data_IF_359607484552
#
_entry.id   IF_359607484552
#
_cell.length_a   1.000
_cell.length_b   1.000
_cell.length_c   1.000
_cell.angle_alpha   90.00
_cell.angle_beta   90.00
_cell.angle_gamma   90.00
#
_symmetry.space_group_name_H-M   'P 1'
#
loop_
_entity.id
_entity.type
_entity.pdbx_description
1 polymer ?
#
# COMPACT_ATOMS: atom_id res chain seq x y z
N UNK A 1 4.53 42.61 6.99
CA UNK A 1 4.03 41.36 6.15
C UNK A 1 5.14 40.26 6.09
N UNK A 2 5.84 39.65 7.33
CA UNK A 2 7.12 38.66 6.94
C UNK A 2 6.24 37.84 6.47
N UNK A 3 7.41 37.20 5.14
CA UNK A 3 7.35 35.99 4.75
C UNK A 3 7.48 34.77 4.72
N UNK A 4 6.49 33.90 5.09
CA UNK A 4 7.00 32.29 6.12
C UNK A 4 8.29 31.48 5.63
N UNK A 5 9.11 31.68 6.29
CA UNK A 5 10.81 31.34 6.44
C UNK A 5 10.19 29.56 6.03
N UNK A 6 11.10 29.33 4.30
CA UNK A 6 11.11 28.15 3.23
C UNK A 6 11.80 27.08 4.30
N UNK A 7 12.55 27.70 5.29
CA UNK A 7 12.84 26.09 6.10
C UNK A 7 12.06 25.89 7.32
N UNK A 8 10.86 25.69 7.00
CA UNK A 8 9.61 24.91 7.53
C UNK A 8 8.68 23.61 7.05
N UNK A 9 9.27 24.38 5.31
CA UNK A 9 8.36 23.57 4.39
C UNK A 9 8.12 21.56 4.80
N UNK A 10 7.42 21.15 4.95
CA UNK A 10 7.13 19.79 5.17
C UNK A 10 8.18 19.10 3.71
N UNK A 11 9.37 18.57 4.36
CA UNK A 11 10.34 18.01 3.62
C UNK A 11 9.66 16.04 3.40
N UNK A 12 9.12 16.20 2.30
CA UNK A 12 9.77 14.69 1.87
C UNK A 12 10.96 13.62 2.09
N UNK A 13 10.67 13.10 3.36
CA UNK A 13 12.07 12.36 3.68
C UNK A 13 12.24 11.04 2.89
N UNK A 14 11.27 10.95 2.63
CA UNK A 14 10.90 9.10 1.93
C UNK A 14 11.09 9.10 -0.03
N UNK A 15 12.00 9.46 0.42
CA UNK A 15 12.42 9.28 -1.35
C UNK A 15 12.08 8.26 -2.02
N UNK A 16 12.26 6.85 -1.57
CA UNK A 16 12.00 5.94 -2.16
C UNK A 16 10.86 5.07 -1.41
N UNK A 17 10.21 3.53 -2.28
CA UNK A 17 9.34 2.80 -1.65
C UNK A 17 10.34 1.47 -0.58
N UNK A 18 9.99 2.03 0.55
CA UNK A 18 11.25 0.57 1.46
C UNK A 18 10.61 -0.59 1.07
N UNK A 19 11.52 -1.59 0.74
CA UNK A 19 11.16 -2.96 0.63
C UNK A 19 10.46 -3.40 2.01
N UNK A 20 9.29 -4.22 1.75
CA UNK A 20 8.37 -4.93 2.84
C UNK A 20 9.57 -5.55 3.91
N UNK A 21 9.01 -5.52 5.20
CA UNK A 21 9.76 -6.02 6.07
C UNK A 21 9.69 -7.60 6.03
N UNK A 22 10.82 -8.78 6.00
CA UNK A 22 10.30 -10.08 5.93
C UNK A 22 9.23 -10.80 6.41
N UNK A 23 8.32 -11.77 5.88
CA UNK A 23 7.84 -11.92 6.34
C UNK A 23 7.94 -13.67 6.45
N UNK A 24 7.22 -14.30 7.57
CA UNK A 24 6.82 -15.81 7.94
C UNK A 24 5.59 -16.36 7.86
N UNK A 25 5.11 -17.04 6.99
CA UNK A 25 3.53 -18.04 7.32
C UNK A 25 3.81 -19.43 7.44
N UNK A 26 4.00 -19.56 8.83
CA UNK A 26 4.06 -20.86 9.08
C UNK A 26 5.92 -21.04 9.09
N UNK A 27 6.38 -22.02 8.16
CA UNK A 27 7.51 -22.52 8.51
C UNK A 27 8.31 -21.94 6.59
N UNK A 28 7.18 -21.36 6.19
CA UNK A 28 7.62 -20.56 4.71
C UNK A 28 8.07 -19.49 4.88
N UNK A 29 9.01 -19.03 3.86
CA UNK A 29 9.33 -17.13 3.85
C UNK A 29 10.41 -16.82 4.58
N UNK A 30 10.78 -15.61 4.88
CA UNK A 30 11.70 -15.50 5.18
C UNK A 30 11.90 -14.77 6.75
N UNK A 31 12.74 -15.11 7.79
CA UNK A 31 12.95 -15.13 8.83
C UNK A 31 13.71 -14.18 9.08
N UNK A 32 13.33 -13.50 10.84
CA UNK A 32 14.00 -11.94 11.37
C UNK A 32 12.99 -10.65 10.93
N UNK A 33 11.61 -10.85 10.80
CA UNK A 33 10.39 -9.99 10.32
C UNK A 33 9.16 -10.18 11.32
N UNK A 34 8.24 -10.40 10.36
CA UNK A 34 6.49 -10.42 11.09
C UNK A 34 6.33 -12.13 10.17
N UNK A 35 5.40 -12.63 11.64
CA UNK A 35 5.42 -13.87 11.35
C UNK A 35 3.74 -13.61 11.68
N UNK A 36 3.29 -14.86 10.91
CA UNK A 36 1.55 -14.84 10.77
C UNK A 36 1.21 -16.77 10.55
N UNK A 37 0.30 -16.83 11.21
CA UNK A 37 -0.12 -18.12 11.08
C UNK A 37 -0.69 -18.76 9.74
N UNK A 38 -0.41 -20.02 9.29
CA UNK A 38 -1.05 -19.94 7.94
C UNK A 38 -2.43 -19.83 7.77
N UNK A 39 -3.85 -20.25 8.45
CA UNK A 39 -4.71 -19.95 8.55
C UNK A 39 -5.46 -18.21 8.82
N UNK A 40 -4.75 -17.46 9.25
CA UNK A 40 -4.84 -15.91 9.43
C UNK A 40 -4.47 -15.47 8.49
N UNK A 41 -3.33 -15.90 7.34
CA UNK A 41 -2.58 -15.25 6.75
C UNK A 41 -3.84 -14.50 5.36
N UNK A 42 -4.69 -15.12 5.46
CA UNK A 42 -5.69 -14.80 4.24
C UNK A 42 -6.55 -13.83 4.51
N UNK A 43 -6.63 -13.91 6.19
CA UNK A 43 -7.63 -12.82 6.54
C UNK A 43 -6.57 -11.58 6.79
N UNK A 44 -5.61 -11.35 6.99
CA UNK A 44 -4.54 -10.51 6.81
C UNK A 44 -4.60 -9.63 5.51
N UNK A 45 -4.15 -10.60 4.68
CA UNK A 45 -4.22 -10.33 3.19
C UNK A 45 -5.30 -9.85 2.39
N UNK A 46 -7.05 -9.84 3.25
CA UNK A 46 -8.03 -9.03 3.18
C UNK A 46 -8.16 -7.63 3.67
N UNK A 47 -7.74 -8.16 5.10
CA UNK A 47 -7.58 -6.63 5.73
C UNK A 47 -6.27 -5.22 4.89
N UNK A 48 -5.09 -6.11 4.06
CA UNK A 48 -4.21 -5.11 3.60
C UNK A 48 -4.81 -4.92 2.38
N UNK A 49 -5.67 -5.56 1.44
CA UNK A 49 -6.68 -5.40 0.15
C UNK A 49 -7.75 -3.93 0.56
N UNK A 50 -8.66 -4.51 1.78
CA UNK A 50 -9.16 -3.23 2.29
C UNK A 50 -8.70 -1.91 2.36
N UNK A 51 -7.62 -2.10 3.10
CA UNK A 51 -6.51 -0.54 2.95
C UNK A 51 -5.91 0.15 1.79
N UNK A 52 -5.74 -0.73 1.15
CA UNK A 52 -5.44 -1.13 -0.41
C UNK A 52 -6.22 -0.20 -0.93
N UNK A 53 -7.81 -0.17 -1.00
CA UNK A 53 -9.11 0.34 -1.12
C UNK A 53 -9.04 1.50 -1.25
N UNK A 54 -8.97 1.74 0.36
CA UNK A 54 -9.05 3.16 1.06
C UNK A 54 -8.09 4.27 0.47
N UNK A 55 -6.69 3.70 0.09
CA UNK A 55 -5.57 4.33 -0.27
C UNK A 55 -5.99 4.85 -1.72
N UNK A 56 -6.68 3.46 -2.92
CA UNK A 56 -6.92 4.06 -4.23
C UNK A 56 -8.35 5.47 -4.07
N UNK A 57 -9.19 5.64 -3.46
CA UNK A 57 -9.87 6.96 -3.10
C UNK A 57 -9.08 7.70 -2.50
N UNK A 58 -8.77 7.65 -1.71
CA UNK A 58 -7.49 8.80 -0.85
C UNK A 58 -6.93 9.21 -1.94
N UNK A 59 -6.07 8.47 -2.83
CA UNK A 59 -4.97 9.25 -4.19
C UNK A 59 -6.30 10.06 -5.11
N UNK A 60 -7.56 9.37 -5.01
CA UNK A 60 -8.56 10.10 -5.95
C UNK A 60 -8.43 11.71 -5.41
N UNK A 61 -8.84 11.18 -4.06
CA UNK A 61 -8.98 12.92 -3.48
C UNK A 61 -7.50 13.78 -3.58
N UNK A 62 -6.86 13.07 -3.12
CA UNK A 62 -5.51 14.05 -3.13
C UNK A 62 -4.39 14.49 -4.49
N UNK A 63 -5.76 14.11 -5.63
CA UNK A 63 -5.80 14.18 -7.11
C UNK A 63 -6.27 15.73 -7.29
N UNK A 64 -7.26 15.68 -6.85
CA UNK A 64 -8.60 16.63 -6.44
C UNK A 64 -7.70 17.87 -6.09
N UNK A 65 -6.94 17.55 -4.76
CA UNK A 65 -6.17 18.81 -3.86
C UNK A 65 -5.00 19.18 -4.76
N UNK A 66 -4.12 18.42 -5.23
CA UNK A 66 -3.17 18.42 -6.56
C UNK A 66 -3.73 19.72 -7.32
N UNK A 67 -4.71 19.19 -7.84
CA UNK A 67 -5.25 20.16 -9.08
C UNK A 67 -5.53 21.24 -9.10
N UNK A 68 -5.86 21.54 -7.31
CA UNK A 68 -6.52 23.66 -7.39
C UNK A 68 -5.30 24.18 -7.93
N UNK A 69 -6.48 25.35 -8.24
CA UNK A 69 -6.15 26.81 -8.73
C UNK A 69 -6.42 27.52 -8.15
N UNK A 70 -5.86 28.55 -8.35
CA UNK A 70 -5.62 30.20 -7.96
C UNK A 70 -7.29 30.76 -8.52
N UNK A 71 -8.04 30.88 -7.59
CA UNK A 71 -9.57 31.61 -7.81
C UNK A 71 -9.30 33.02 -8.64
N UNK A 72 -8.38 33.89 -8.47
CA UNK A 72 -8.16 34.85 -8.54
C UNK A 72 -6.61 35.03 -9.48
N UNK A 73 -6.04 36.25 -10.16
CA UNK A 73 -4.82 36.49 -10.51
C UNK A 73 -3.84 37.37 -9.93
N UNK A 74 -4.71 37.66 -9.07
CA UNK A 74 -3.46 38.58 -7.42
C UNK A 74 -2.53 37.82 -6.98
N UNK A 75 -1.57 38.38 -6.48
CA UNK A 75 -0.31 37.91 -6.14
C UNK A 75 -0.95 37.43 -4.92
N UNK A 76 -1.18 37.18 -3.81
CA UNK A 76 -2.21 36.51 -3.15
C UNK A 76 -2.49 35.26 -3.14
N UNK A 77 -3.74 34.99 -4.47
CA UNK A 77 -3.44 33.88 -4.86
C UNK A 77 -2.72 32.67 -5.66
N UNK A 78 -1.83 33.71 -6.35
CA UNK A 78 -0.86 33.04 -6.89
C UNK A 78 0.37 32.21 -5.79
N UNK A 79 0.37 33.15 -5.00
CA UNK A 79 1.50 32.88 -3.77
C UNK A 79 1.09 31.64 -2.78
N UNK A 80 -0.28 31.45 -2.52
CA UNK A 80 -0.69 30.51 -1.94
C UNK A 80 -0.73 29.13 -2.68
N UNK A 81 -0.68 28.72 -4.10
CA UNK A 81 -0.66 27.77 -4.97
C UNK A 81 0.70 27.53 -5.07
N UNK A 82 1.35 28.54 -5.10
CA UNK A 82 2.64 28.46 -5.16
C UNK A 82 4.03 27.55 -4.06
N UNK A 83 3.47 28.46 -3.08
CA UNK A 83 4.19 28.26 -1.95
C UNK A 83 3.28 27.14 -1.03
N UNK A 84 2.00 27.12 -0.94
CA UNK A 84 1.07 26.16 0.06
C UNK A 84 0.65 24.59 -0.76
N UNK A 85 -0.22 25.04 -1.57
CA UNK A 85 -1.20 24.43 -2.12
C UNK A 85 -0.48 22.97 -3.06
N UNK A 86 -0.21 23.76 -4.04
CA UNK A 86 0.54 23.13 -5.31
C UNK A 86 1.22 22.10 -4.11
N UNK A 87 2.17 22.79 -4.18
CA UNK A 87 3.74 21.28 -3.08
C UNK A 87 3.25 20.25 -2.41
N UNK A 88 2.43 21.08 -1.24
CA UNK A 88 1.23 20.22 -0.17
C UNK A 88 0.64 19.01 -1.24
N UNK A 89 0.07 19.86 -1.94
CA UNK A 89 -0.82 18.62 -2.61
C UNK A 89 -0.23 17.76 -3.66
N UNK A 90 0.84 17.78 -3.99
CA UNK A 90 2.06 17.19 -5.21
C UNK A 90 1.99 16.32 -4.19
N UNK A 91 3.15 16.34 -2.71
CA UNK A 91 3.69 16.19 -1.63
C UNK A 91 2.72 14.93 -1.26
N UNK A 92 1.36 15.51 -0.87
CA UNK A 92 0.32 14.62 -0.25
C UNK A 92 0.24 13.27 -1.51
N UNK A 93 -0.31 13.70 -2.63
CA UNK A 93 -0.28 12.55 -3.74
C UNK A 93 0.83 11.35 -3.88
N UNK A 94 1.94 12.23 -3.81
CA UNK A 94 3.29 11.30 -3.96
C UNK A 94 3.54 10.17 -2.85
N UNK A 95 3.28 10.66 -1.64
CA UNK A 95 3.07 9.68 -0.53
C UNK A 95 2.33 8.61 -0.43
N UNK A 96 0.98 9.19 -0.76
CA UNK A 96 -0.93 7.83 -1.21
C UNK A 96 0.32 7.32 -1.85
N UNK A 97 1.17 7.70 -3.38
CA UNK A 97 1.25 6.75 -4.54
C UNK A 97 2.20 5.92 -3.96
N UNK A 98 3.45 5.84 -3.14
CA UNK A 98 4.07 5.39 -2.51
C UNK A 98 3.43 4.37 -1.67
N UNK A 99 2.75 4.84 -0.66
CA UNK A 99 1.94 3.87 0.23
C UNK A 99 1.16 3.00 -0.29
N UNK A 100 0.70 2.91 -1.40
CA UNK A 100 0.08 2.10 -2.29
C UNK A 100 0.96 0.86 -2.96
N UNK A 101 1.98 1.86 -3.43
CA UNK A 101 3.42 0.49 -3.90
C UNK A 101 3.81 -0.66 -2.73
N UNK A 102 3.85 0.31 -1.74
CA UNK A 102 4.41 -0.14 -0.75
C UNK A 102 3.32 -1.61 0.17
N UNK A 103 2.05 -1.29 0.05
CA UNK A 103 0.90 -2.12 0.39
C UNK A 103 0.83 -3.32 -0.66
N UNK A 104 1.01 -2.85 -1.93
CA UNK A 104 0.87 -4.07 -3.23
C UNK A 104 2.10 -4.82 -3.14
N UNK A 105 3.38 -4.05 -2.61
CA UNK A 105 4.79 -5.49 -2.43
C UNK A 105 4.30 -6.41 -1.14
N UNK A 106 4.07 -5.68 -0.23
CA UNK A 106 3.44 -5.67 0.99
C UNK A 106 2.31 -7.58 0.99
N UNK A 107 1.56 -7.06 0.12
CA UNK A 107 0.36 -8.21 -0.24
C UNK A 107 1.00 -9.49 -0.99
N UNK A 108 2.47 -8.61 -2.04
CA UNK A 108 2.70 -9.79 -2.95
C UNK A 108 3.77 -10.78 -1.94
N UNK A 109 4.48 -10.18 -1.00
CA UNK A 109 5.14 -11.05 0.47
C UNK A 109 4.72 -11.60 0.83
N UNK A 110 3.38 -11.57 1.74
CA UNK A 110 2.09 -11.95 2.05
C UNK A 110 1.89 -13.43 1.51
N UNK A 111 1.51 -12.99 -0.09
CA UNK A 111 1.18 -13.85 -0.65
C UNK A 111 2.25 -14.91 -1.22
N UNK A 112 3.27 -14.63 -1.28
CA UNK A 112 4.45 -15.68 -1.54
C UNK A 112 4.93 -16.59 -0.50
N UNK A 113 4.67 -15.53 0.49
CA UNK A 113 5.24 -16.44 2.30
C UNK A 113 3.94 -17.25 2.61
N UNK A 114 2.53 -17.13 2.36
CA UNK A 114 1.63 -17.81 2.67
C UNK A 114 1.95 -19.08 1.56
N UNK A 115 3.10 -18.64 0.50
CA UNK A 115 2.65 -20.15 -0.78
C UNK A 115 1.20 -19.93 -1.34
N UNK A 116 0.62 -18.54 -1.58
CA UNK A 116 -0.76 -18.65 -2.44
C UNK A 116 -1.22 -20.06 -2.83
N UNK A 117 -1.78 -21.12 -1.63
CA UNK A 117 -2.71 -21.95 -1.87
C UNK A 117 -2.46 -23.28 -3.23
N UNK A 118 -1.10 -23.02 -3.02
CA UNK A 118 -0.30 -23.87 -4.55
C UNK A 118 -0.62 -25.59 -3.51
N UNK A 119 -0.33 -25.64 -2.16
CA UNK A 119 -0.31 -26.76 -1.52
C UNK A 119 -1.42 -27.35 -1.02
N UNK A 120 -2.33 -26.35 -0.69
CA UNK A 120 -3.36 -26.40 -0.33
C UNK A 120 -4.85 -26.87 -1.02
N UNK A 121 -4.55 -26.59 -2.14
CA UNK A 121 -5.89 -27.74 -2.60
C UNK A 121 -5.31 -28.42 -3.81
N UNK A 122 -4.06 -28.25 -4.37
CA UNK A 122 -3.45 -30.01 -4.74
C UNK A 122 -3.44 -30.93 -3.81
N UNK A 123 -3.16 -31.10 -2.40
CA UNK A 123 -3.54 -31.60 -1.32
C UNK A 123 -4.80 -32.99 -1.91
N UNK A 124 -5.83 -31.47 -1.67
CA UNK A 124 -7.16 -31.34 -1.05
C UNK A 124 -7.70 -31.93 -2.13
N UNK A 125 -7.31 -32.36 -3.74
CA UNK A 125 -7.64 -32.65 -4.92
C UNK A 125 -7.13 -34.25 -5.10
N UNK A 126 -6.04 -34.73 -4.79
CA UNK A 126 -5.26 -35.74 -4.44
C UNK A 126 -6.48 -36.95 -3.74
N UNK A 127 -6.33 -36.13 -2.58
CA UNK A 127 -7.30 -37.31 -1.45
C UNK A 127 -8.38 -37.81 -1.80
N UNK A 128 -9.13 -36.24 -2.91
CA UNK A 128 -10.51 -36.85 -3.12
C UNK A 128 -10.98 -37.51 -4.38
N UNK A 129 -9.58 -37.25 -5.18
CA UNK A 129 -9.29 -38.50 -6.44
C UNK A 129 -9.22 -40.18 -5.66
N UNK A 130 -8.76 -39.98 -4.39
CA UNK A 130 -8.32 -41.36 -3.76
C UNK A 130 -9.70 -42.06 -3.43
N UNK A 131 -10.38 -41.47 -2.85
CA UNK A 131 -11.57 -41.80 -2.12
C UNK A 131 -12.82 -42.32 -2.97
N UNK A 132 -12.88 -41.91 -4.35
CA UNK A 132 -13.23 -41.77 -5.38
C UNK A 132 -13.49 -43.07 -6.24
N UNK A 133 -12.09 -43.96 -5.79
CA UNK A 133 -11.88 -44.57 -6.43
C UNK A 133 -11.85 -45.93 -5.79
N UNK A 134 -12.31 -45.93 -4.76
CA UNK A 134 -12.39 -47.43 -3.40
C UNK A 134 -13.68 -48.03 -3.66
N UNK A 135 -14.29 -46.74 -4.07
CA UNK A 135 -16.19 -47.25 -4.07
C UNK A 135 -16.79 -47.67 -5.09
N UNK A 136 -16.12 -47.83 -6.15
CA UNK A 136 -16.51 -48.66 -7.75
C UNK A 136 -15.89 -49.63 -7.94
#
# INVERSE_FOLDING_TARGET
>A
MTQPNSANAPVDTLTSVPPPAPIQVGSNGSPGGYKFDPDQVQGVINKWQTLLDGVKQDIQQANIISGVRAPGQEFASGDFIQKGAGPSGDTLLQQHERMRTYIEQYIQALQQASGKIAQSEDDARQTAAQQGREIV
#
